data_IF_779687909290
#
_entry.id   IF_779687909290
#
_cell.length_a   1.000
_cell.length_b   1.000
_cell.length_c   1.000
_cell.angle_alpha   90.00
_cell.angle_beta   90.00
_cell.angle_gamma   90.00
#
_symmetry.space_group_name_H-M   'P 1'
#
loop_
_entity.id
_entity.type
_entity.pdbx_description
1 polymer ?
#
# COMPACT_ATOMS: atom_id res chain seq x y z
N UNK A 1 -14.83 55.97 0.89
CA UNK A 1 -15.49 55.52 -0.31
C UNK A 1 -14.67 55.20 -1.87
N UNK A 2 -13.77 55.79 -1.67
CA UNK A 2 -12.44 55.55 -3.18
C UNK A 2 -12.02 54.54 -2.63
N UNK A 3 -11.19 53.76 -1.86
CA UNK A 3 -10.78 52.81 -1.50
C UNK A 3 -11.02 51.31 -1.68
N UNK A 4 -12.31 51.21 -1.69
CA UNK A 4 -12.92 49.48 -2.25
C UNK A 4 -12.99 49.58 -3.58
N UNK A 5 -13.35 50.69 -4.12
CA UNK A 5 -13.94 50.66 -5.26
C UNK A 5 -12.25 50.12 -6.24
N UNK A 6 -11.23 50.66 -5.78
CA UNK A 6 -10.11 50.40 -6.75
C UNK A 6 -9.79 48.75 -6.02
N UNK A 7 -10.06 48.38 -4.92
CA UNK A 7 -9.81 47.08 -4.63
C UNK A 7 -10.39 46.02 -5.21
N UNK A 8 -11.92 46.58 -5.58
CA UNK A 8 -12.90 45.73 -6.27
C UNK A 8 -12.04 45.67 -8.21
N UNK A 9 -11.68 46.72 -8.74
CA UNK A 9 -11.02 46.43 -9.86
C UNK A 9 -10.22 45.50 -9.82
N UNK A 10 -8.98 45.80 -8.79
CA UNK A 10 -7.83 44.76 -8.51
C UNK A 10 -7.75 43.12 -8.45
N UNK A 11 -9.19 42.75 -7.77
CA UNK A 11 -9.62 41.78 -7.77
C UNK A 11 -10.23 41.16 -8.94
N UNK A 12 -10.83 41.84 -9.71
CA UNK A 12 -11.52 41.22 -10.94
C UNK A 12 -10.10 41.27 -11.98
N UNK A 13 -9.51 41.94 -12.01
CA UNK A 13 -8.23 41.77 -12.87
C UNK A 13 -7.49 40.85 -12.48
N UNK A 14 -7.30 40.61 -11.23
CA UNK A 14 -6.37 39.34 -10.87
C UNK A 14 -7.14 37.66 -11.04
N UNK A 15 -8.56 37.86 -11.55
CA UNK A 15 -9.41 36.51 -11.84
C UNK A 15 -9.23 36.38 -13.18
N UNK A 16 -9.46 37.61 -14.38
CA UNK A 16 -9.20 37.52 -15.59
C UNK A 16 -7.77 37.12 -16.11
N UNK A 17 -6.76 37.62 -15.09
CA UNK A 17 -5.08 36.45 -15.66
C UNK A 17 -5.35 35.46 -14.76
N UNK A 18 -5.88 34.68 -13.63
CA UNK A 18 -5.91 33.65 -13.82
C UNK A 18 -6.83 32.61 -14.99
N UNK A 19 -7.51 33.13 -14.94
CA UNK A 19 -8.36 32.08 -16.14
C UNK A 19 -7.70 32.39 -17.85
N UNK A 20 -7.05 33.40 -18.36
CA UNK A 20 -6.03 33.68 -19.89
C UNK A 20 -4.99 33.39 -19.61
N UNK A 21 -4.29 32.54 -18.60
CA UNK A 21 -3.17 31.70 -18.28
C UNK A 21 -3.28 30.93 -19.14
N UNK A 22 -3.30 29.97 -20.37
CA UNK A 22 -3.21 28.77 -21.11
C UNK A 22 -2.97 27.48 -19.54
N UNK A 23 -3.56 26.94 -19.23
CA UNK A 23 -3.53 26.20 -18.65
C UNK A 23 -2.70 24.39 -19.48
N UNK A 24 -1.02 25.41 -19.72
CA UNK A 24 -0.52 24.35 -20.17
C UNK A 24 -0.15 23.57 -18.88
N UNK A 25 -0.55 22.11 -19.02
CA UNK A 25 -0.03 20.95 -18.39
C UNK A 25 1.10 20.61 -18.26
N UNK A 26 1.77 21.75 -17.30
CA UNK A 26 3.23 21.64 -16.19
C UNK A 26 3.38 20.29 -16.36
N UNK A 27 4.61 19.60 -17.22
CA UNK A 27 4.82 18.04 -16.76
C UNK A 27 5.36 18.41 -15.08
N UNK A 28 5.69 17.05 -14.54
CA UNK A 28 6.03 17.29 -12.79
C UNK A 28 7.49 17.83 -12.91
N UNK A 29 7.38 18.69 -12.00
CA UNK A 29 8.33 19.62 -11.82
C UNK A 29 9.62 19.17 -11.37
N UNK A 30 11.09 19.55 -11.56
CA UNK A 30 12.36 18.50 -11.16
C UNK A 30 11.82 18.16 -9.99
N UNK A 31 11.29 18.84 -8.48
CA UNK A 31 11.57 18.32 -7.45
C UNK A 31 10.53 17.81 -6.60
N UNK A 32 9.22 17.65 -7.64
CA UNK A 32 7.91 16.48 -7.61
C UNK A 32 8.58 15.20 -7.99
N UNK A 33 9.37 15.48 -8.89
CA UNK A 33 10.08 14.51 -9.78
C UNK A 33 10.74 13.25 -8.97
N UNK A 34 11.70 14.05 -8.17
CA UNK A 34 13.09 13.77 -7.19
C UNK A 34 12.29 13.42 -6.35
N UNK A 35 11.79 13.69 -5.44
CA UNK A 35 10.63 13.47 -4.16
C UNK A 35 9.36 12.27 -4.59
N UNK A 36 9.12 12.28 -5.62
CA UNK A 36 8.47 11.00 -6.10
C UNK A 36 9.10 9.73 -6.41
N UNK A 37 10.26 10.04 -6.83
CA UNK A 37 10.87 8.59 -6.71
C UNK A 37 11.84 8.32 -5.69
N UNK A 38 12.02 8.90 -4.74
CA UNK A 38 12.72 8.57 -3.51
C UNK A 38 11.56 7.53 -2.79
N UNK A 39 10.40 8.06 -2.51
CA UNK A 39 9.29 7.60 -1.90
C UNK A 39 8.72 6.56 -2.59
N UNK A 40 8.72 6.52 -3.64
CA UNK A 40 8.54 5.14 -4.89
C UNK A 40 9.44 4.27 -4.69
N UNK A 41 10.54 4.72 -4.51
CA UNK A 41 11.43 3.11 -3.93
C UNK A 41 11.60 3.05 -2.72
N UNK A 42 11.27 4.08 -1.35
CA UNK A 42 10.86 3.56 0.11
C UNK A 42 9.50 2.84 -0.29
N UNK A 43 8.69 2.86 -0.82
CA UNK A 43 7.42 2.15 -0.69
C UNK A 43 7.94 0.64 -1.17
N UNK A 44 8.59 0.64 -2.56
CA UNK A 44 8.52 -0.74 -3.34
C UNK A 44 9.60 -1.34 -2.21
N UNK A 45 10.73 -0.92 -1.07
CA UNK A 45 11.37 -1.74 -0.42
C UNK A 45 10.80 -2.27 0.80
N UNK A 46 9.54 -1.24 1.29
CA UNK A 46 8.77 -1.81 2.12
C UNK A 46 7.71 -2.51 1.63
N UNK A 47 7.41 -2.67 0.59
CA UNK A 47 6.46 -3.67 -0.37
C UNK A 47 6.97 -5.18 -0.49
N UNK A 48 7.86 -4.75 -0.99
CA UNK A 48 8.99 -6.05 -1.02
C UNK A 48 9.42 -6.51 0.28
N UNK A 49 9.64 -6.34 1.62
CA UNK A 49 9.76 -6.84 2.89
C UNK A 49 8.84 -7.63 3.50
N UNK A 50 7.39 -6.90 2.94
CA UNK A 50 5.98 -7.77 3.49
C UNK A 50 6.02 -9.11 2.59
N UNK A 51 6.51 -9.02 1.15
CA UNK A 51 6.13 -10.11 0.41
C UNK A 51 6.95 -10.87 0.96
N UNK A 52 8.49 -10.84 1.35
CA UNK A 52 9.36 -11.90 1.37
C UNK A 52 9.10 -12.14 3.05
N UNK A 53 8.52 -11.53 4.07
CA UNK A 53 7.66 -12.36 5.20
C UNK A 53 7.08 -13.18 4.86
N UNK A 54 5.83 -12.95 3.82
CA UNK A 54 4.66 -13.73 3.13
C UNK A 54 5.07 -15.26 3.47
N UNK A 55 6.10 -15.53 2.25
CA UNK A 55 7.01 -16.85 2.00
C UNK A 55 7.33 -17.95 3.77
N UNK A 56 7.67 -16.89 4.67
CA UNK A 56 7.65 -17.59 5.64
C UNK A 56 6.83 -17.53 6.63
N UNK A 57 5.72 -16.76 6.21
CA UNK A 57 4.41 -17.11 6.86
C UNK A 57 3.88 -18.35 5.97
N UNK A 58 3.19 -18.46 5.35
CA UNK A 58 3.23 -19.92 4.13
C UNK A 58 3.73 -21.13 4.96
N UNK A 59 5.27 -20.96 4.60
CA UNK A 59 5.95 -22.22 5.12
C UNK A 59 5.68 -22.76 6.92
N UNK A 60 5.76 -21.68 7.90
CA UNK A 60 5.14 -21.56 9.20
C UNK A 60 4.04 -22.24 9.66
N UNK A 61 2.92 -21.86 8.59
CA UNK A 61 1.50 -22.65 8.34
C UNK A 61 1.04 -23.83 8.12
N UNK A 62 2.35 -24.00 6.94
CA UNK A 62 2.16 -25.74 6.17
C UNK A 62 2.77 -26.59 7.54
N UNK A 63 4.21 -26.18 8.35
CA UNK A 63 4.56 -26.71 9.33
C UNK A 63 3.72 -27.08 10.56
N UNK A 64 2.91 -26.16 10.82
CA UNK A 64 2.22 -26.13 11.97
C UNK A 64 0.78 -27.08 11.94
N UNK A 65 0.54 -26.87 10.77
CA UNK A 65 -0.58 -28.51 10.35
C UNK A 65 0.04 -30.01 10.14
N UNK A 66 1.42 -29.84 9.82
CA UNK A 66 1.81 -31.19 10.12
C UNK A 66 2.20 -31.23 11.50
N UNK A 67 2.97 -30.77 12.25
CA UNK A 67 3.77 -31.01 13.04
C UNK A 67 2.58 -31.04 14.74
N UNK A 68 1.44 -30.21 14.51
CA UNK A 68 0.29 -30.58 16.00
C UNK A 68 0.14 -31.69 15.92
N UNK A 69 -0.28 -32.46 14.98
CA UNK A 69 -1.24 -34.14 14.64
C UNK A 69 -0.03 -34.88 15.09
N UNK A 70 1.28 -34.55 14.86
CA UNK A 70 2.03 -35.56 15.05
C UNK A 70 2.49 -35.80 16.62
N UNK A 71 2.71 -34.04 17.32
CA UNK A 71 3.24 -33.61 18.72
C UNK A 71 1.70 -34.22 19.62
N UNK A 72 0.54 -33.76 18.87
CA UNK A 72 -0.65 -34.54 19.89
C UNK A 72 -0.69 -36.03 19.95
N UNK A 73 -0.04 -36.86 19.40
CA UNK A 73 -0.09 -38.07 19.35
C UNK A 73 0.74 -38.53 20.35
N UNK A 74 1.72 -38.04 20.48
CA UNK A 74 2.79 -38.34 21.12
C UNK A 74 2.44 -38.07 22.52
N UNK A 75 1.66 -36.66 22.67
CA UNK A 75 1.25 -36.24 23.84
C UNK A 75 0.00 -36.80 24.39
N UNK A 76 -0.76 -37.73 23.71
CA UNK A 76 -2.08 -38.20 24.11
C UNK A 76 -3.25 -36.69 24.32
N UNK A 77 -2.93 -36.09 23.20
CA UNK A 77 -4.27 -34.79 23.74
C UNK A 77 -5.19 -35.05 22.85
N UNK A 78 -6.32 -34.78 23.24
CA UNK A 78 -7.75 -35.07 22.53
C UNK A 78 -7.67 -34.32 21.60
N UNK A 79 -8.35 -34.95 20.35
CA UNK A 79 -8.55 -34.88 19.30
C UNK A 79 -9.64 -33.48 18.88
N UNK A 80 -10.37 -33.39 19.64
CA UNK A 80 -10.83 -31.82 19.65
C UNK A 80 -10.25 -30.61 19.88
N UNK A 81 -9.16 -30.89 20.94
CA UNK A 81 -7.96 -29.54 21.00
C UNK A 81 -7.26 -29.69 19.58
N UNK A 82 -6.93 -30.34 18.93
CA UNK A 82 -6.27 -30.61 17.73
C UNK A 82 -7.01 -30.00 16.55
N UNK A 83 -8.50 -30.22 16.76
CA UNK A 83 -9.16 -29.75 15.79
C UNK A 83 -9.40 -28.26 15.76
N UNK A 84 -9.48 -27.59 16.72
CA UNK A 84 -9.37 -26.37 17.22
C UNK A 84 -8.30 -26.10 16.72
N UNK A 85 -6.79 -25.95 17.41
CA UNK A 85 -5.93 -25.74 16.64
C UNK A 85 -5.38 -25.57 15.20
N UNK A 86 -6.36 -26.62 14.07
CA UNK A 86 -6.07 -26.57 13.26
C UNK A 86 -6.88 -25.45 12.38
N UNK A 87 -7.78 -25.44 12.72
CA UNK A 87 -9.09 -24.44 12.62
C UNK A 87 -8.90 -23.36 12.49
N UNK A 88 -8.07 -23.07 14.15
CA UNK A 88 -7.25 -21.76 14.42
C UNK A 88 -6.44 -21.52 13.28
N UNK A 89 -5.42 -22.16 12.68
CA UNK A 89 -4.45 -22.01 12.07
C UNK A 89 -5.49 -21.88 10.51
N UNK A 90 -6.38 -22.57 10.10
CA UNK A 90 -6.78 -22.23 8.63
C UNK A 90 -7.45 -20.45 8.87
N UNK A 91 -7.86 -20.28 9.90
CA UNK A 91 -8.41 -18.81 9.95
C UNK A 91 -6.87 -18.18 10.05
N UNK A 92 -6.43 -17.97 10.44
CA UNK A 92 -4.48 -17.65 10.23
C UNK A 92 -4.76 -16.93 8.75
N UNK A 93 -4.38 -18.72 8.29
CA UNK A 93 -3.72 -18.96 6.93
C UNK A 93 -4.79 -17.56 5.80
N UNK A 94 -6.20 -17.77 6.12
CA UNK A 94 -7.04 -16.99 5.07
C UNK A 94 -6.31 -15.47 5.94
N UNK A 95 -6.22 -14.95 6.79
CA UNK A 95 -5.72 -13.40 6.82
C UNK A 95 -4.18 -13.13 6.12
N UNK A 96 -3.53 -14.12 6.45
CA UNK A 96 -2.34 -14.09 5.58
C UNK A 96 -2.26 -14.29 4.14
N UNK A 97 -3.23 -15.18 3.61
CA UNK A 97 -3.91 -14.40 2.10
C UNK A 97 -4.45 -12.89 1.98
N UNK A 98 -4.80 -12.47 2.29
CA UNK A 98 -5.56 -11.02 2.45
C UNK A 98 -4.25 -10.77 2.47
N UNK A 99 -3.52 -10.82 3.11
CA UNK A 99 -2.25 -9.91 3.38
C UNK A 99 -1.53 -9.66 2.33
N UNK A 100 -1.25 -11.07 1.71
CA UNK A 100 -0.57 -11.01 0.53
C UNK A 100 -1.61 -10.28 -0.83
N UNK A 101 -2.58 -10.13 -0.76
CA UNK A 101 -3.16 -9.38 -1.60
C UNK A 101 -3.36 -8.26 -1.92
N UNK A 102 -3.59 -7.32 -0.51
CA UNK A 102 -3.27 -6.24 -0.07
C UNK A 102 -1.58 -5.88 -0.48
N UNK A 103 -0.82 -6.45 -0.45
CA UNK A 103 0.64 -6.29 -0.78
C UNK A 103 0.84 -5.95 -2.30
N UNK A 104 0.45 -7.22 -2.77
CA UNK A 104 0.13 -7.23 -4.48
C UNK A 104 -0.43 -5.89 -5.02
N UNK A 105 -1.42 -5.64 -4.29
CA UNK A 105 -2.19 -4.45 -4.98
C UNK A 105 -1.63 -3.14 -4.67
N UNK A 106 -0.48 -3.12 -3.26
CA UNK A 106 0.57 -1.74 -3.63
C UNK A 106 1.02 -1.47 -4.38
N UNK A 107 2.33 -2.85 -4.69
CA UNK A 107 2.75 -3.48 -5.46
C UNK A 107 2.44 -2.63 -7.46
N UNK A 108 1.46 -2.67 -7.38
CA UNK A 108 0.47 -2.55 -8.62
C UNK A 108 0.14 -0.78 -9.19
N UNK A 109 -0.04 -0.20 -7.57
CA UNK A 109 -0.58 1.04 -7.47
C UNK A 109 1.41 1.53 -7.61
N UNK A 110 2.07 1.46 -6.83
CA UNK A 110 3.89 1.32 -7.00
C UNK A 110 4.15 1.86 -8.22
N UNK A 111 3.89 0.58 -9.05
CA UNK A 111 3.74 0.30 -10.59
C UNK A 111 3.53 1.52 -11.41
N UNK A 112 2.13 1.76 -11.00
CA UNK A 112 1.41 3.01 -11.89
C UNK A 112 1.98 4.40 -11.48
N UNK A 113 2.45 4.61 -10.26
CA UNK A 113 3.10 5.59 -9.93
C UNK A 113 4.45 6.29 -10.68
N UNK A 114 5.33 4.93 -10.63
CA UNK A 114 6.31 4.65 -11.72
C UNK A 114 6.16 4.92 -13.14
N UNK A 115 4.87 4.83 -13.60
CA UNK A 115 4.69 5.24 -15.11
C UNK A 115 4.41 6.53 -15.10
N UNK A 116 3.96 7.29 -13.97
CA UNK A 116 3.38 8.50 -13.92
C UNK A 116 4.58 9.50 -13.81
N UNK A 117 5.85 8.92 -12.89
CA UNK A 117 6.62 9.80 -12.75
C UNK A 117 8.00 9.85 -13.80
N UNK A 118 8.01 9.18 -15.15
CA UNK A 118 8.80 8.51 -16.13
C UNK A 118 8.12 8.55 -17.50
N UNK A 119 7.03 9.53 -17.45
CA UNK A 119 5.98 9.77 -18.53
C UNK A 119 6.48 11.03 -19.03
#
# INVERSE_FOLDING_TARGET
MKFLSILSIFLVFIIAIAHAAPAVKRDIGSKVGEFGVRFKDLYAKQTSDVLKTYKDFEKQNEAFNKAIPEAAKQDGTDQEVVDWLLKWNEKYDKEVKQLRAITKNLRKSISKLNKKLHK
#
